data_IF_691824749833
#
_entry.id   IF_691824749833
#
_cell.length_a   1.000
_cell.length_b   1.000
_cell.length_c   1.000
_cell.angle_alpha   90.00
_cell.angle_beta   90.00
_cell.angle_gamma   90.00
#
_symmetry.space_group_name_H-M   'P 1'
#
loop_
_entity.id
_entity.type
_entity.pdbx_description
1 polymer ?
#
# COMPACT_ATOMS: atom_id res chain seq x y z
N UNK A 1 -9.55 -6.07 0.85
CA UNK A 1 -8.72 -6.79 1.89
C UNK A 1 -8.09 -7.61 1.54
N UNK A 2 -9.08 -8.95 1.32
CA UNK A 2 -8.64 -10.15 1.17
C UNK A 2 -7.50 -10.56 0.22
N UNK A 3 -7.04 -9.60 -0.60
CA UNK A 3 -6.16 -9.64 -1.49
C UNK A 3 -4.87 -9.32 -0.83
N UNK A 4 -5.01 -8.18 0.01
CA UNK A 4 -3.64 -7.64 1.29
C UNK A 4 -3.26 -8.58 2.26
N UNK A 5 -4.43 -9.57 2.34
CA UNK A 5 -4.77 -10.78 3.32
C UNK A 5 -3.64 -11.80 2.35
N UNK A 6 -4.07 -12.31 1.42
CA UNK A 6 -3.20 -13.10 0.49
C UNK A 6 -2.05 -13.51 0.13
N UNK A 7 -1.40 -11.74 0.08
CA UNK A 7 -0.27 -11.40 -0.17
C UNK A 7 0.76 -11.28 1.32
N UNK A 8 0.08 -10.91 1.93
CA UNK A 8 0.77 -11.18 3.48
C UNK A 8 1.12 -12.73 3.83
N UNK A 9 -0.05 -13.51 3.55
CA UNK A 9 0.38 -14.39 4.10
C UNK A 9 1.72 -15.23 2.80
N UNK A 10 1.21 -15.01 1.60
CA UNK A 10 2.09 -15.48 0.66
C UNK A 10 3.59 -15.34 0.90
N UNK A 11 3.94 -14.35 1.96
CA UNK A 11 5.21 -13.47 1.87
C UNK A 11 5.77 -14.51 3.26
N UNK A 12 4.43 -14.52 4.41
CA UNK A 12 4.73 -15.39 5.43
C UNK A 12 4.85 -16.45 5.37
N UNK A 13 4.75 -17.36 4.76
CA UNK A 13 4.82 -19.39 4.07
C UNK A 13 6.30 -19.07 3.38
N UNK A 14 6.87 -17.73 2.87
CA UNK A 14 8.27 -17.43 1.95
C UNK A 14 9.13 -17.61 3.27
N UNK A 15 9.12 -16.77 4.30
CA UNK A 15 10.11 -15.83 5.14
C UNK A 15 9.99 -17.71 6.37
N UNK A 16 8.49 -18.51 6.17
CA UNK A 16 8.86 -19.37 7.14
C UNK A 16 9.39 -20.68 6.65
N UNK A 17 9.77 -20.83 4.73
CA UNK A 17 10.17 -21.98 4.13
C UNK A 17 11.64 -21.25 3.67
N UNK A 18 12.04 -20.12 3.98
CA UNK A 18 13.57 -19.72 3.76
C UNK A 18 14.56 -20.85 3.80
N UNK A 19 15.60 -21.17 3.30
CA UNK A 19 16.30 -22.28 3.27
C UNK A 19 17.46 -22.02 4.27
N UNK A 20 17.55 -20.77 4.69
CA UNK A 20 18.57 -19.89 5.75
C UNK A 20 18.19 -20.60 7.07
N UNK A 21 16.38 -20.02 7.43
CA UNK A 21 15.68 -20.47 8.68
C UNK A 21 15.58 -21.75 8.85
N UNK A 22 14.97 -22.55 7.87
CA UNK A 22 15.21 -23.98 7.78
C UNK A 22 16.23 -24.58 8.15
N UNK A 23 17.57 -24.46 8.10
CA UNK A 23 18.86 -24.99 8.34
C UNK A 23 19.21 -24.61 9.38
N UNK A 24 19.16 -22.99 9.80
CA UNK A 24 19.19 -22.69 11.61
C UNK A 24 18.36 -23.36 12.84
N UNK A 25 17.19 -23.72 12.23
CA UNK A 25 16.13 -24.73 13.17
C UNK A 25 16.25 -26.30 13.14
N UNK A 26 16.46 -26.61 11.70
CA UNK A 26 17.34 -27.97 11.88
C UNK A 26 18.16 -28.25 12.39
N UNK A 27 19.20 -27.21 12.65
CA UNK A 27 20.41 -27.37 13.56
C UNK A 27 20.34 -27.41 14.80
N UNK A 28 19.22 -26.42 15.45
CA UNK A 28 18.98 -26.61 16.61
C UNK A 28 18.30 -27.59 17.40
N UNK A 29 17.45 -28.21 16.45
CA UNK A 29 16.50 -29.24 16.84
C UNK A 29 17.67 -30.56 17.17
N UNK A 30 18.60 -30.79 15.64
CA UNK A 30 19.69 -31.67 15.75
C UNK A 30 20.84 -31.12 16.96
N UNK A 31 21.12 -30.11 17.81
CA UNK A 31 21.55 -30.09 18.79
C UNK A 31 20.55 -30.19 20.13
N UNK A 32 19.45 -30.31 20.07
CA UNK A 32 18.46 -30.68 21.09
C UNK A 32 18.41 -32.36 21.03
N UNK A 33 18.87 -32.59 19.90
CA UNK A 33 18.24 -34.47 19.85
C UNK A 33 20.01 -35.08 20.17
N UNK A 34 20.69 -34.24 19.93
CA UNK A 34 22.58 -35.01 20.63
C UNK A 34 22.20 -34.62 21.70
N UNK A 35 21.95 -33.53 22.54
CA UNK A 35 21.69 -33.41 24.14
C UNK A 35 20.95 -34.18 25.05
N UNK A 36 19.59 -34.50 24.26
CA UNK A 36 19.02 -35.21 25.35
C UNK A 36 18.73 -36.75 24.94
N UNK A 37 19.01 -36.88 23.59
CA UNK A 37 18.79 -38.46 23.23
C UNK A 37 20.16 -39.24 23.56
N UNK A 38 20.95 -38.83 24.26
CA UNK A 38 21.85 -39.51 24.86
C UNK A 38 21.78 -39.96 26.07
N UNK A 39 20.43 -39.34 26.76
CA UNK A 39 19.78 -39.23 28.12
C UNK A 39 18.66 -40.57 27.81
N UNK A 40 18.85 -41.50 28.65
CA UNK A 40 17.78 -42.76 28.69
C UNK A 40 16.87 -41.74 29.43
N UNK A 41 15.26 -41.75 28.87
CA UNK A 41 14.58 -41.20 29.08
C UNK A 41 13.70 -39.51 28.76
N UNK A 42 14.52 -38.82 28.56
CA UNK A 42 14.57 -37.62 28.32
C UNK A 42 13.64 -37.38 26.85
N UNK A 43 13.74 -37.99 26.28
CA UNK A 43 12.26 -37.54 25.21
C UNK A 43 11.12 -36.62 25.32
N UNK A 44 10.96 -36.68 26.67
CA UNK A 44 10.00 -35.34 27.10
C UNK A 44 10.26 -34.32 26.84
N UNK A 45 11.96 -33.99 27.13
CA UNK A 45 12.64 -32.67 27.47
C UNK A 45 12.93 -32.53 25.94
N UNK A 46 13.26 -33.23 25.36
CA UNK A 46 14.00 -33.33 23.66
C UNK A 46 12.46 -32.31 23.08
N UNK A 47 11.05 -32.82 23.38
CA UNK A 47 10.10 -32.70 22.71
C UNK A 47 9.47 -30.85 23.05
N UNK A 48 9.32 -30.44 24.46
CA UNK A 48 9.62 -29.26 24.60
C UNK A 48 10.95 -28.53 24.08
N UNK A 49 11.96 -28.63 24.20
CA UNK A 49 13.11 -28.30 23.28
C UNK A 49 12.65 -27.78 21.97
N UNK A 50 11.89 -28.98 21.31
CA UNK A 50 11.86 -28.86 19.71
C UNK A 50 10.19 -28.11 19.52
N UNK A 51 9.67 -27.62 21.07
CA UNK A 51 8.63 -26.29 20.44
C UNK A 51 8.91 -25.57 20.72
N UNK A 52 10.24 -25.04 21.37
CA UNK A 52 10.21 -23.69 21.74
C UNK A 52 11.32 -23.23 20.41
N UNK A 53 11.80 -24.04 20.01
CA UNK A 53 12.58 -24.11 18.42
C UNK A 53 11.42 -23.60 17.38
N UNK A 54 10.69 -24.38 17.52
CA UNK A 54 9.22 -24.62 16.30
C UNK A 54 8.70 -22.60 16.52
N UNK A 55 8.50 -22.43 17.89
CA UNK A 55 7.69 -20.87 18.07
C UNK A 55 8.87 -19.91 18.46
N UNK A 56 10.35 -20.30 18.09
CA UNK A 56 11.03 -19.16 18.02
C UNK A 56 11.62 -19.01 16.02
N UNK A 57 11.20 -19.91 15.67
CA UNK A 57 11.06 -20.02 13.82
C UNK A 57 9.87 -19.16 13.70
N UNK A 58 9.10 -19.65 13.75
CA UNK A 58 7.69 -19.01 13.61
C UNK A 58 7.48 -17.65 13.73
N UNK A 59 7.98 -16.86 15.08
CA UNK A 59 8.41 -15.90 15.59
C UNK A 59 9.03 -14.71 15.13
N UNK A 60 10.35 -15.16 14.22
CA UNK A 60 11.39 -14.79 13.97
C UNK A 60 11.38 -14.68 12.01
N UNK A 61 9.89 -15.62 11.51
CA UNK A 61 9.51 -15.21 10.18
C UNK A 61 8.62 -14.31 10.00
N UNK A 62 7.47 -14.47 11.20
CA UNK A 62 7.06 -13.07 11.36
C UNK A 62 7.32 -12.00 11.52
N UNK A 63 8.00 -11.45 12.33
CA UNK A 63 8.60 -10.36 12.71
C UNK A 63 9.48 -9.84 11.02
N UNK A 64 10.10 -11.10 10.43
CA UNK A 64 10.62 -10.70 9.03
C UNK A 64 9.48 -10.65 7.97
N UNK A 65 8.54 -11.26 8.02
CA UNK A 65 7.69 -11.14 6.95
C UNK A 65 6.76 -9.48 7.41
N UNK A 66 6.85 -8.92 8.70
CA UNK A 66 6.38 -7.76 8.57
C UNK A 66 7.05 -6.61 8.32
N UNK A 67 8.54 -6.94 8.70
CA UNK A 67 9.64 -5.82 8.15
C UNK A 67 9.90 -5.75 6.91
N UNK A 68 9.61 -6.66 6.14
CA UNK A 68 9.33 -7.05 4.54
C UNK A 68 7.93 -6.65 4.13
N UNK A 69 7.15 -6.44 5.11
CA UNK A 69 5.75 -5.85 4.47
C UNK A 69 5.78 -4.58 3.22
N UNK A 70 6.97 -3.66 3.52
CA UNK A 70 6.86 -2.51 2.85
C UNK A 70 8.34 -2.65 1.53
N UNK A 71 7.83 -3.10 0.64
CA UNK A 71 8.61 -3.02 -0.73
C UNK A 71 9.59 -1.19 -0.73
N UNK A 72 8.89 -0.35 -0.63
CA UNK A 72 9.23 0.95 -0.79
C UNK A 72 9.28 1.92 0.86
N UNK A 73 10.97 1.80 1.17
CA UNK A 73 10.75 2.48 2.39
C UNK A 73 10.14 4.10 2.68
N UNK A 74 9.57 4.76 1.48
CA UNK A 74 8.90 5.96 1.36
C UNK A 74 7.74 5.64 1.91
N UNK A 75 7.00 5.00 1.28
CA UNK A 75 5.49 4.03 1.76
C UNK A 75 5.30 3.42 3.18
N UNK A 76 6.63 2.78 3.99
CA UNK A 76 6.64 2.56 5.03
C UNK A 76 6.73 3.77 5.94
N UNK A 77 7.33 4.91 5.52
CA UNK A 77 7.66 5.83 6.28
C UNK A 77 6.62 6.81 6.26
N UNK A 78 5.67 6.82 5.33
CA UNK A 78 4.08 7.84 5.42
C UNK A 78 3.57 7.27 6.13
N UNK A 79 2.69 5.63 6.43
CA UNK A 79 2.26 4.76 7.07
C UNK A 79 3.02 5.18 8.57
N UNK A 80 3.98 4.84 8.88
CA UNK A 80 4.80 4.85 9.89
C UNK A 80 4.12 6.25 10.66
N UNK A 81 4.25 7.50 9.84
CA UNK A 81 3.68 9.36 10.09
C UNK A 81 2.13 9.35 10.53
N UNK A 82 1.73 8.48 9.82
CA UNK A 82 0.14 8.59 10.01
C UNK A 82 -0.69 7.70 11.18
N UNK A 83 0.27 6.92 11.83
CA UNK A 83 0.85 5.56 13.01
C UNK A 83 0.98 6.73 14.13
N UNK A 84 1.88 7.21 14.17
CA UNK A 84 2.37 8.54 14.57
C UNK A 84 1.75 9.30 15.36
N UNK A 85 1.21 10.02 14.47
CA UNK A 85 0.11 11.38 14.43
C UNK A 85 -1.46 10.67 15.22
N UNK A 86 -1.52 9.46 14.62
CA UNK A 86 -2.74 9.21 15.27
C UNK A 86 -2.73 8.59 16.85
N UNK A 87 -1.32 7.98 16.89
CA UNK A 87 -0.95 7.68 18.34
C UNK A 87 -1.25 9.06 19.60
N UNK A 88 -0.19 9.83 19.12
CA UNK A 88 -0.87 11.54 19.90
C UNK A 88 -1.99 12.11 19.61
N UNK A 89 -2.57 11.87 18.62
CA UNK A 89 -4.31 12.53 18.49
C UNK A 89 -4.91 12.01 19.69
N UNK A 90 -4.83 10.54 19.41
CA UNK A 90 -5.52 9.31 20.97
C UNK A 90 -4.85 9.66 22.27
N UNK A 91 -3.48 10.23 22.91
CA UNK A 91 -3.13 10.67 23.73
C UNK A 91 -4.10 12.07 24.34
N UNK A 92 -4.27 13.01 23.25
CA UNK A 92 -4.53 14.53 23.66
C UNK A 92 -6.17 13.81 23.94
N UNK A 93 -6.77 13.07 22.99
CA UNK A 93 -8.22 12.93 23.43
C UNK A 93 -8.66 12.31 24.91
N UNK A 94 -7.99 11.14 24.87
CA UNK A 94 -7.64 10.10 26.64
C UNK A 94 -7.63 11.43 27.33
N UNK A 95 -6.83 12.77 26.89
CA UNK A 95 -6.78 13.90 28.33
C UNK A 95 -7.40 15.10 28.36
N UNK A 96 -8.60 14.53 27.59
CA UNK A 96 -10.03 15.69 27.52
C UNK A 96 -10.95 15.37 28.89
N UNK A 97 -11.76 16.34 29.05
CA UNK A 97 -12.83 15.67 30.24
C UNK A 97 -14.16 15.19 29.46
N UNK A 98 -14.99 14.54 29.77
CA UNK A 98 -15.34 13.84 29.58
C UNK A 98 -16.85 14.31 28.85
N UNK A 99 -16.89 15.88 29.39
CA UNK A 99 -18.12 16.35 29.23
C UNK A 99 -17.97 17.24 27.55
N UNK A 100 -16.42 17.49 27.06
CA UNK A 100 -15.68 18.29 26.47
C UNK A 100 -15.68 17.31 25.23
N UNK A 101 -15.58 16.08 25.50
CA UNK A 101 -15.66 14.91 24.71
C UNK A 101 -17.00 14.40 24.37
N UNK A 102 -18.56 14.63 24.58
CA UNK A 102 -19.69 14.28 23.83
C UNK A 102 -19.89 14.99 22.57
N UNK A 103 -19.36 16.02 22.09
CA UNK A 103 -19.29 16.83 21.05
C UNK A 103 -18.76 16.19 20.27
N UNK A 104 -17.69 15.04 20.46
CA UNK A 104 -16.68 14.56 19.11
C UNK A 104 -16.65 12.72 19.63
N UNK A 105 -17.60 12.13 19.84
CA UNK A 105 -17.53 10.80 19.81
C UNK A 105 -17.54 10.22 18.60
N UNK A 106 -17.86 10.76 17.60
CA UNK A 106 -17.82 10.21 15.72
C UNK A 106 -16.77 10.34 15.55
N UNK A 107 -15.87 11.66 15.83
CA UNK A 107 -14.39 12.04 15.16
C UNK A 107 -13.54 10.97 15.37
N UNK A 108 -13.31 10.11 16.77
CA UNK A 108 -12.46 9.26 16.67
C UNK A 108 -12.75 7.81 15.72
N UNK A 109 -13.67 7.36 16.03
CA UNK A 109 -14.06 6.71 15.10
C UNK A 109 -14.14 6.39 13.82
N UNK A 110 -14.60 8.21 13.30
CA UNK A 110 -13.99 8.41 11.54
C UNK A 110 -12.99 8.14 11.16
N UNK A 111 -11.54 8.96 12.23
CA UNK A 111 -10.25 8.82 11.91
C UNK A 111 -9.93 7.35 12.10
N UNK A 112 -10.19 6.60 12.98
CA UNK A 112 -9.72 4.68 12.43
C UNK A 112 -10.24 4.40 11.49
N UNK A 113 -11.55 4.48 10.95
CA UNK A 113 -11.81 3.81 9.67
C UNK A 113 -11.16 4.21 8.92
N UNK A 114 -10.76 5.89 8.50
CA UNK A 114 -10.43 6.53 7.22
C UNK A 114 -8.33 5.89 7.34
N UNK A 115 -8.45 6.04 8.81
CA UNK A 115 -6.88 4.94 8.76
C UNK A 115 -6.61 3.92 8.14
N UNK A 116 -7.58 2.98 8.23
CA UNK A 116 -7.62 1.79 7.71
C UNK A 116 -7.28 1.67 6.28
N UNK A 117 -8.74 2.16 5.51
CA UNK A 117 -8.73 2.66 4.28
C UNK A 117 -7.62 2.96 3.83
N UNK A 118 -7.51 4.06 4.28
CA UNK A 118 -5.41 4.84 4.22
C UNK A 118 -4.66 3.56 3.87
N UNK A 119 -4.73 2.70 5.23
CA UNK A 119 -3.51 1.71 5.44
C UNK A 119 -3.70 1.03 3.97
N UNK A 120 -4.63 0.61 3.78
CA UNK A 120 -5.06 -0.09 2.25
C UNK A 120 -4.57 -0.08 1.36
N UNK A 121 -4.90 1.51 0.97
CA UNK A 121 -4.45 1.82 0.06
C UNK A 121 -3.23 2.00 -0.46
N UNK A 122 -2.64 2.37 0.54
CA UNK A 122 -0.68 2.56 0.81
C UNK A 122 -0.08 1.24 0.65
N UNK A 123 -0.67 0.15 0.79
CA UNK A 123 -0.48 -1.23 0.56
C UNK A 123 -0.51 -1.69 -1.10
N UNK A 124 -1.66 -0.96 -1.35
CA UNK A 124 -2.03 -1.60 -2.76
C UNK A 124 -0.77 -0.65 -3.72
N UNK A 125 -0.76 0.54 -3.22
CA UNK A 125 -0.24 1.91 -3.95
C UNK A 125 1.87 0.87 -4.07
N UNK A 126 1.91 0.37 -2.75
CA UNK A 126 3.36 0.18 -2.88
C UNK A 126 3.41 -1.57 -3.72
N UNK A 127 2.53 -2.33 -3.42
CA UNK A 127 2.52 -3.16 -4.55
C UNK A 127 2.29 -2.64 -6.01
N UNK A 128 1.23 -1.94 -6.73
CA UNK A 128 1.46 -1.45 -7.95
C UNK A 128 2.47 -0.63 -8.09
N UNK A 129 3.34 0.33 -7.25
CA UNK A 129 4.31 0.59 -7.63
C UNK A 129 5.45 -0.38 -7.72
N UNK A 130 6.02 -1.29 -6.68
CA UNK A 130 6.95 -2.22 -6.98
C UNK A 130 6.31 -3.08 -8.52
N UNK A 131 5.21 -3.81 -8.44
CA UNK A 131 4.74 -4.32 -10.10
C UNK A 131 5.70 -3.72 -11.46
N UNK A 132 4.84 -2.17 -11.21
CA UNK A 132 5.11 -1.19 -12.62
C UNK A 132 6.92 -0.92 -12.36
N UNK A 133 7.61 -1.27 -11.13
CA UNK A 133 8.93 -0.80 -10.93
C UNK A 133 9.64 -2.29 -11.83
N UNK A 134 9.13 -3.25 -11.04
CA UNK A 134 9.70 -4.71 -11.50
C UNK A 134 9.73 -4.97 -13.31
N UNK A 135 8.15 -4.51 -14.11
CA UNK A 135 7.90 -4.73 -15.26
C UNK A 135 8.37 -3.95 -16.13
N UNK A 136 8.89 -2.66 -15.87
CA UNK A 136 9.61 -1.54 -16.94
C UNK A 136 10.56 -1.30 -16.22
N UNK A 137 11.78 -2.25 -15.55
CA UNK A 137 13.04 -2.26 -15.34
C UNK A 137 13.67 -2.28 -16.79
N UNK A 138 14.30 -1.88 -17.50
CA UNK A 138 15.20 -1.74 -18.56
C UNK A 138 14.15 -1.25 -19.89
N UNK A 139 12.88 -1.40 -20.02
CA UNK A 139 11.94 -0.59 -20.71
C UNK A 139 12.61 0.75 -20.99
N UNK A 140 12.76 1.18 -22.60
CA UNK A 140 13.47 2.32 -22.82
C UNK A 140 12.61 3.22 -22.15
N UNK A 141 13.10 4.25 -21.06
CA UNK A 141 12.20 5.60 -20.82
C UNK A 141 12.43 6.53 -21.84
N UNK A 142 12.98 6.50 -22.82
CA UNK A 142 12.82 6.89 -24.05
C UNK A 142 12.01 5.77 -25.23
N UNK A 143 11.02 5.60 -26.01
CA UNK A 143 10.74 4.75 -27.10
C UNK A 143 11.86 5.10 -28.18
N UNK A 144 11.79 4.12 -28.82
CA UNK A 144 12.63 4.54 -30.05
C UNK A 144 11.88 5.34 -31.06
N UNK A 145 12.76 6.66 -31.49
CA UNK A 145 11.94 7.27 -32.50
C UNK A 145 12.60 6.98 -34.14
N UNK A 146 11.08 6.38 -34.11
CA UNK A 146 10.96 5.76 -35.85
C UNK A 146 11.34 6.94 -37.06
N UNK A 147 12.73 6.72 -37.45
CA UNK A 147 12.87 7.43 -38.84
C UNK A 147 12.22 6.73 -40.12
N UNK A 148 10.83 6.83 -40.30
CA UNK A 148 10.34 6.26 -41.35
C UNK A 148 11.15 6.85 -42.80
N UNK A 149 12.35 6.26 -43.24
CA UNK A 149 13.14 6.23 -44.45
C UNK A 149 12.77 5.62 -45.54
N UNK A 150 11.35 5.38 -45.36
CA UNK A 150 11.05 4.39 -46.17
C UNK A 150 9.85 5.17 -47.19
N UNK A 151 9.88 5.34 -48.70
CA UNK A 151 8.62 5.75 -49.38
C UNK A 151 7.61 5.15 -49.43
N UNK A 152 7.82 4.06 -49.12
CA UNK A 152 6.87 3.30 -48.85
C UNK A 152 5.46 3.55 -47.97
N UNK A 153 4.21 3.53 -48.30
CA UNK A 153 3.23 3.69 -47.58
C UNK A 153 2.55 2.92 -46.50
N UNK A 154 2.94 1.49 -46.79
CA UNK A 154 2.28 1.16 -45.49
C UNK A 154 3.41 0.95 -44.69
N UNK A 155 4.69 0.84 -45.10
CA UNK A 155 5.30 1.28 -44.18
C UNK A 155 5.21 2.46 -42.90
N UNK A 156 4.75 3.59 -43.44
CA UNK A 156 4.53 4.78 -42.80
C UNK A 156 3.15 4.56 -41.90
N UNK A 157 2.27 3.63 -42.33
CA UNK A 157 1.31 3.45 -41.36
C UNK A 157 1.30 2.62 -40.21
N UNK A 158 2.43 1.80 -40.88
CA UNK A 158 2.65 1.12 -39.36
C UNK A 158 3.31 1.72 -38.28
N UNK A 159 4.34 3.10 -38.67
CA UNK A 159 5.22 3.81 -37.67
C UNK A 159 4.30 4.56 -37.00
N UNK A 160 3.25 5.27 -38.08
CA UNK A 160 1.98 5.79 -36.80
C UNK A 160 1.16 5.31 -36.27
N UNK A 161 1.05 4.03 -36.35
CA UNK A 161 -0.04 3.07 -35.70
C UNK A 161 1.07 2.61 -34.04
N UNK A 162 2.72 2.27 -34.75
CA UNK A 162 2.93 2.43 -33.53
C UNK A 162 3.21 3.76 -32.60
N UNK A 163 3.76 4.67 -32.94
CA UNK A 163 3.26 6.25 -32.26
C UNK A 163 2.30 6.11 -31.31
N UNK A 164 1.21 5.48 -31.71
CA UNK A 164 -0.08 5.82 -31.48
C UNK A 164 -0.58 5.14 -30.28
N UNK A 165 0.19 3.90 -30.35
CA UNK A 165 0.43 2.30 -29.11
C UNK A 165 1.55 3.09 -28.48
N UNK A 166 2.36 4.01 -28.30
CA UNK A 166 3.28 4.49 -27.38
C UNK A 166 2.60 5.70 -26.48
N UNK A 167 1.78 6.66 -26.91
CA UNK A 167 1.13 7.49 -26.59
C UNK A 167 0.26 6.58 -25.56
N UNK A 168 -1.08 5.98 -26.24
CA UNK A 168 -1.94 5.03 -25.22
C UNK A 168 -1.20 4.74 -24.19
N UNK A 169 -0.17 3.93 -24.28
CA UNK A 169 0.59 3.17 -23.42
C UNK A 169 0.89 4.17 -22.07
N UNK A 170 1.61 5.38 -22.84
CA UNK A 170 1.98 6.06 -21.60
C UNK A 170 0.78 7.04 -21.04
N UNK A 171 -0.14 6.91 -21.76
CA UNK A 171 -1.31 7.26 -21.28
C UNK A 171 -1.71 6.32 -19.67
N UNK A 172 -1.96 5.25 -20.53
CA UNK A 172 -1.85 4.23 -18.99
C UNK A 172 -1.13 3.97 -17.84
N UNK A 173 0.06 3.99 -18.17
CA UNK A 173 1.45 4.05 -16.77
C UNK A 173 1.37 5.42 -16.41
N UNK A 174 0.89 6.70 -16.66
CA UNK A 174 0.66 7.94 -16.49
C UNK A 174 -0.44 7.87 -15.65
N UNK A 175 -1.46 7.51 -16.15
CA UNK A 175 -2.60 7.03 -15.05
C UNK A 175 -2.62 6.50 -13.82
N UNK A 176 -1.90 5.13 -13.83
CA UNK A 176 -1.56 4.01 -13.01
C UNK A 176 -0.45 4.87 -12.01
N UNK A 177 0.30 5.32 -12.41
CA UNK A 177 1.39 6.50 -11.51
C UNK A 177 0.51 7.52 -10.33
N UNK A 178 -0.53 8.08 -11.36
CA UNK A 178 -1.16 9.11 -10.44
C UNK A 178 -1.47 8.52 -9.35
N UNK A 179 -2.56 7.33 -9.81
CA UNK A 179 -3.10 6.50 -8.53
C UNK A 179 -2.39 6.35 -7.31
N UNK A 180 -1.24 5.76 -7.84
CA UNK A 180 -0.25 5.91 -6.29
C UNK A 180 0.01 7.26 -5.68
N UNK A 181 0.45 8.02 -6.81
CA UNK A 181 0.90 9.69 -6.51
C UNK A 181 -0.60 10.22 -5.29
N UNK A 182 -1.39 9.70 -5.57
CA UNK A 182 -2.76 10.57 -4.71
C UNK A 182 -3.16 9.79 -3.36
N UNK A 183 -2.43 8.04 -3.79
CA UNK A 183 -2.49 7.68 -2.06
C UNK A 183 -1.40 8.50 -1.29
N UNK A 184 0.07 9.01 -1.89
CA UNK A 184 0.52 9.66 -1.18
C UNK A 184 0.33 10.45 -0.57
N UNK A 185 -0.36 11.66 -1.58
CA UNK A 185 -0.68 12.94 -0.91
C UNK A 185 -2.21 12.50 -0.28
N UNK A 186 -3.04 11.73 -0.48
CA UNK A 186 -3.93 11.08 0.77
C UNK A 186 -3.52 10.93 2.25
N UNK A 187 -2.51 10.48 2.17
CA UNK A 187 -1.34 10.30 3.23
C UNK A 187 -0.81 11.51 3.75
N UNK A 188 -0.46 12.41 3.56
CA UNK A 188 0.02 13.97 3.92
C UNK A 188 -0.78 14.67 4.20
N UNK A 189 -2.12 14.66 3.45
CA UNK A 189 -3.44 14.95 3.92
C UNK A 189 -3.64 14.82 5.33
N UNK A 190 -4.05 13.53 5.22
CA UNK A 190 -4.55 13.21 6.70
C UNK A 190 -3.54 13.15 7.57
N UNK A 191 -2.20 13.18 7.77
CA UNK A 191 -1.15 13.68 8.83
C UNK A 191 -1.11 15.33 9.48
N UNK A 192 -1.60 15.91 8.56
CA UNK A 192 -1.87 17.86 8.29
C UNK A 192 -3.25 17.53 8.73
N UNK A 193 -4.04 17.06 8.33
CA UNK A 193 -5.37 17.06 9.32
C UNK A 193 -5.47 16.74 10.94
N UNK A 194 -5.21 15.69 11.30
CA UNK A 194 -4.93 15.07 12.64
C UNK A 194 -3.59 15.99 13.15
N UNK A 195 -2.68 16.47 12.70
CA UNK A 195 -1.80 17.50 13.29
C UNK A 195 -2.29 18.86 13.37
N UNK A 196 -3.45 19.28 13.29
CA UNK A 196 -4.72 20.80 13.19
C UNK A 196 -5.21 20.18 13.89
N UNK A 197 -6.07 19.26 14.02
CA UNK A 197 -7.07 19.00 15.47
C UNK A 197 -6.26 18.63 16.36
N UNK A 198 -5.31 17.99 16.72
CA UNK A 198 -4.56 17.56 17.76
C UNK A 198 -4.21 18.78 18.68
N UNK A 199 -4.15 20.05 17.74
CA UNK A 199 -3.47 21.40 18.08
C UNK A 199 -4.71 22.27 18.57
N UNK A 200 -5.88 22.04 17.76
CA UNK A 200 -7.13 22.81 18.27
C UNK A 200 -7.72 21.92 19.63
N UNK A 201 -7.70 20.66 19.62
CA UNK A 201 -8.11 19.97 21.13
C UNK A 201 -7.18 20.56 22.15
N UNK A 202 -5.66 20.94 21.58
CA UNK A 202 -4.92 20.96 22.91
C UNK A 202 -5.34 22.67 23.31
N UNK A 203 -5.38 23.85 22.85
CA UNK A 203 -5.88 24.68 22.83
C UNK A 203 -7.33 24.80 23.41
N UNK A 204 -8.33 23.93 23.47
CA UNK A 204 -9.74 24.37 23.53
C UNK A 204 -9.72 23.58 25.27
N UNK A 205 -8.48 22.31 25.29
CA UNK A 205 -7.93 21.92 26.46
C UNK A 205 -8.13 23.08 28.09
N UNK A 206 -6.96 23.77 27.01
CA UNK A 206 -6.14 24.42 27.87
C UNK A 206 -6.37 26.12 28.40
N UNK A 207 -7.48 26.72 27.74
CA UNK A 207 -7.32 28.02 27.41
C UNK A 207 -8.63 28.42 28.65
N UNK A 208 -9.59 27.38 28.63
CA UNK A 208 -10.83 27.40 29.69
C UNK A 208 -11.97 28.24 29.08
N UNK A 209 -13.04 27.68 29.84
CA UNK A 209 -14.26 28.67 29.12
C UNK A 209 -14.20 30.25 28.80
N UNK A 210 -14.20 30.32 27.72
CA UNK A 210 -14.50 32.06 27.92
C UNK A 210 -15.44 31.61 26.17
N UNK A 211 -16.99 31.23 26.20
CA UNK A 211 -16.69 29.88 25.69
C UNK A 211 -18.15 29.76 24.52
N UNK A 212 -18.39 30.95 23.62
CA UNK A 212 -18.92 30.99 22.68
C UNK A 212 -18.55 31.32 21.02
N UNK A 213 -17.63 32.43 20.69
CA UNK A 213 -16.88 32.62 19.62
C UNK A 213 -15.61 31.30 19.90
N UNK A 214 -14.55 31.12 20.69
CA UNK A 214 -13.97 29.67 20.67
C UNK A 214 -14.41 27.96 20.43
N UNK A 215 -15.43 28.67 20.91
CA UNK A 215 -15.98 27.45 20.61
C UNK A 215 -16.49 27.08 19.54
N UNK A 216 -17.39 27.92 18.72
CA UNK A 216 -18.05 27.72 17.41
C UNK A 216 -16.09 27.56 16.78
N UNK A 217 -15.61 28.47 16.56
CA UNK A 217 -14.34 28.14 15.64
C UNK A 217 -13.63 26.70 15.43
N UNK A 218 -13.95 26.47 17.01
CA UNK A 218 -13.45 24.78 17.43
C UNK A 218 -14.39 23.94 16.95
N UNK A 219 -15.68 24.22 17.02
CA UNK A 219 -16.87 23.15 16.28
C UNK A 219 -16.67 23.27 14.42
N UNK A 220 -16.39 24.51 13.98
CA UNK A 220 -16.25 24.91 12.55
C UNK A 220 -14.74 23.86 12.03
N UNK A 221 -13.95 24.11 12.76
CA UNK A 221 -12.74 23.09 12.71
C UNK A 221 -12.96 21.68 12.02
N UNK A 222 -13.87 21.42 13.48
CA UNK A 222 -14.24 19.88 13.40
C UNK A 222 -14.77 19.50 12.08
N UNK A 223 -15.95 20.71 12.08
CA UNK A 223 -16.26 20.28 10.84
C UNK A 223 -15.91 20.01 9.81
N UNK A 224 -14.15 21.20 9.13
CA UNK A 224 -13.61 21.03 8.23
C UNK A 224 -12.56 19.73 8.53
N UNK A 225 -12.23 19.45 9.24
CA UNK A 225 -11.67 17.88 9.30
C UNK A 225 -12.28 17.12 9.26
N UNK A 226 -13.42 17.05 9.48
CA UNK A 226 -14.02 15.84 8.88
C UNK A 226 -14.35 15.89 7.82
N UNK A 227 -14.72 16.78 6.56
CA UNK A 227 -15.17 17.25 5.52
C UNK A 227 -13.57 16.71 4.82
N UNK A 228 -12.80 17.08 5.44
CA UNK A 228 -11.46 16.46 4.74
C UNK A 228 -11.31 14.83 4.87
N UNK A 229 -12.10 14.49 5.55
CA UNK A 229 -11.30 13.02 6.14
C UNK A 229 -12.49 12.14 5.51
N UNK A 230 -13.22 12.80 4.93
CA UNK A 230 -14.71 11.91 4.46
C UNK A 230 -14.35 12.54 2.58
N UNK A 231 -13.53 13.15 2.38
CA UNK A 231 -13.17 13.53 0.97
C UNK A 231 -11.83 12.81 0.91
N UNK A 232 -11.10 12.33 1.73
CA UNK A 232 -9.97 11.30 1.44
C UNK A 232 -10.64 9.97 1.56
N UNK A 233 -11.17 9.49 2.38
CA UNK A 233 -12.56 8.23 2.26
C UNK A 233 -13.43 8.18 0.75
N UNK A 234 -13.87 9.26 0.41
CA UNK A 234 -14.50 9.09 -1.28
C UNK A 234 -13.10 9.11 -1.89
N UNK A 235 -12.10 9.92 -2.10
CA UNK A 235 -11.20 9.71 -2.87
C UNK A 235 -10.55 7.98 -3.18
N UNK A 236 -10.56 7.87 -1.77
CA UNK A 236 -9.92 6.29 -1.70
C UNK A 236 -10.85 5.74 -2.40
N UNK A 237 -12.04 5.38 -2.03
CA UNK A 237 -12.74 4.52 -2.95
C UNK A 237 -13.16 4.92 -4.54
N UNK A 238 -13.04 5.99 -5.04
CA UNK A 238 -12.79 6.44 -6.21
C UNK A 238 -11.53 5.73 -7.01
N UNK A 239 -10.29 5.77 -6.23
CA UNK A 239 -8.90 4.92 -6.51
C UNK A 239 -9.79 3.57 -6.56
N UNK A 240 -10.17 2.66 -5.87
CA UNK A 240 -10.78 1.43 -6.54
C UNK A 240 -11.70 1.11 -7.59
N UNK A 241 -12.38 2.30 -7.32
CA UNK A 241 -13.49 1.87 -8.87
C UNK A 241 -13.06 2.57 -10.64
N UNK A 242 -11.61 3.05 -10.12
CA UNK A 242 -11.23 4.13 -11.60
C UNK A 242 -10.11 2.41 -12.52
N UNK A 243 -10.32 1.48 -11.71
CA UNK A 243 -8.90 0.85 -12.47
C UNK A 243 -9.51 -0.03 -14.15
N UNK A 244 -10.37 0.39 -14.21
CA UNK A 244 -10.34 -0.11 -16.15
C UNK A 244 -11.14 0.85 -16.86
N UNK A 245 -10.34 0.78 -17.76
CA UNK A 245 -11.16 1.30 -19.06
C UNK A 245 -12.35 0.45 -19.62
N UNK A 246 -13.40 1.13 -19.65
CA UNK A 246 -14.60 -0.09 -19.86
C UNK A 246 -14.42 -0.37 -21.66
N UNK A 247 -13.82 0.08 -22.05
CA UNK A 247 -13.58 0.14 -23.41
C UNK A 247 -12.08 -0.33 -23.80
N UNK A 248 -12.11 -2.06 -24.44
CA UNK A 248 -10.94 -1.83 -25.33
C UNK A 248 -10.81 -1.22 -26.49
N UNK A 249 -9.62 -1.22 -27.06
CA UNK A 249 -9.56 -0.35 -28.39
C UNK A 249 -10.28 -1.18 -29.26
N UNK A 250 -11.18 -1.63 -30.10
CA UNK A 250 -11.37 -2.84 -31.06
C UNK A 250 -9.83 -2.74 -32.13
N UNK A 251 -9.79 -4.25 -32.02
CA UNK A 251 -8.69 -5.46 -32.41
C UNK A 251 -7.84 -4.63 -33.81
N UNK A 252 -6.71 -4.53 -33.62
CA UNK A 252 -6.43 -4.57 -35.50
C UNK A 252 -7.34 -4.40 -36.20
N UNK A 253 -7.39 -3.39 -37.26
CA UNK A 253 -8.21 -3.89 -38.41
C UNK A 253 -7.43 -5.00 -39.54
N UNK A 254 -8.76 -5.72 -39.91
CA UNK A 254 -8.06 -6.96 -40.65
C UNK A 254 -7.19 -6.52 -41.42
N UNK A 255 -6.09 -7.58 -42.18
CA UNK A 255 -4.97 -7.05 -42.61
C UNK A 255 -5.84 -6.77 -44.34
N UNK A 256 -5.63 -5.77 -45.41
CA UNK A 256 -6.45 -5.87 -46.55
C UNK A 256 -6.45 -7.05 -46.97
N UNK A 257 -7.56 -7.74 -47.69
CA UNK A 257 -7.55 -9.11 -48.85
C UNK A 257 -6.19 -8.79 -49.40
N UNK A 258 -6.32 -7.66 -50.42
CA UNK A 258 -5.13 -7.73 -51.69
C UNK A 258 -3.68 -7.65 -50.99
N UNK A 259 -3.27 -7.59 -49.44
CA UNK A 259 -2.41 -8.22 -48.85
C UNK A 259 -1.49 -9.73 -48.60
N UNK A 260 -3.15 -10.63 -48.15
CA UNK A 260 -3.30 -11.80 -47.99
C UNK A 260 -3.13 -12.68 -48.89
N UNK A 261 -3.51 -11.91 -50.93
CA UNK A 261 -3.47 -12.63 -51.74
C UNK A 261 -1.76 -12.50 -52.54
N UNK A 262 -0.88 -11.29 -51.69
CA UNK A 262 0.49 -11.36 -51.95
C UNK A 262 1.40 -12.20 -51.41
N UNK A 263 0.44 -12.70 -50.42
CA UNK A 263 1.59 -13.29 -49.41
C UNK A 263 1.28 -15.22 -49.70
N UNK A 264 -0.07 -15.61 -50.63
CA UNK A 264 -0.08 -16.70 -50.70
C UNK A 264 -0.24 -17.01 -51.85
N UNK A 265 0.22 -16.21 -53.30
CA UNK A 265 0.75 -16.56 -53.89
C UNK A 265 2.51 -16.61 -54.33
#
# INVERSE_FOLDING_TARGET
>A
MDDLRRHDSQRLVRELVSPGRILTSLGACMAIAIVFGSMQGEWGRAAVGWFFVALAHWGTAMKAAEDKKWSHPRMAALWAGCQDRMKRFEEVLNRMRKDQVADLQEMPKTIRDVSTSLYAALRRADIVATEVEATERGMLGRPPVWDAGTRDAQSRELYQLADRNIAEYRGHFAAVMAGVQRTEAQSAVFMTTLDSLRMKLIGYRLVGRSPEMANQEFLDSIAEARAQLQAIDTALDELELGQYPKTMPAGPPPIPDDVQQRLNG
#
